data_IF_604577884908
#
_entry.id   IF_604577884908
#
_cell.length_a   1.000
_cell.length_b   1.000
_cell.length_c   1.000
_cell.angle_alpha   90.00
_cell.angle_beta   90.00
_cell.angle_gamma   90.00
#
_symmetry.space_group_name_H-M   'P 1'
#
loop_
_entity.id
_entity.type
_entity.pdbx_description
1 polymer ?
#
# COMPACT_ATOMS: atom_id res chain seq x y z
N UNK A 1 -3.73 8.04 0.76
CA UNK A 1 -2.31 8.38 0.64
C UNK A 1 -1.65 9.03 2.07
N UNK A 2 -2.49 10.04 2.82
CA UNK A 2 -1.92 10.36 4.08
C UNK A 2 -1.31 10.13 5.08
N UNK A 3 -2.42 8.76 4.71
CA UNK A 3 -1.78 7.98 6.31
C UNK A 3 -0.44 7.33 6.09
N UNK A 4 -0.04 6.50 4.93
CA UNK A 4 0.89 5.80 4.21
C UNK A 4 2.13 7.18 4.70
N UNK A 5 2.20 8.74 4.28
CA UNK A 5 3.33 9.56 3.96
C UNK A 5 2.98 9.87 5.74
N UNK A 6 2.61 9.92 6.69
CA UNK A 6 2.55 10.02 7.98
C UNK A 6 3.52 9.57 8.30
N UNK A 7 3.83 7.61 7.93
CA UNK A 7 4.61 7.22 8.58
C UNK A 7 5.88 6.79 7.74
N UNK A 8 6.22 7.59 6.61
CA UNK A 8 7.30 7.59 5.61
C UNK A 8 7.35 6.59 4.40
N UNK A 9 6.63 6.89 4.11
CA UNK A 9 6.50 5.56 2.89
C UNK A 9 6.30 6.05 1.92
N UNK A 10 6.22 5.99 0.59
CA UNK A 10 6.48 6.51 -1.15
C UNK A 10 4.86 5.34 -1.00
N UNK A 11 3.81 5.99 -1.93
CA UNK A 11 3.03 5.09 -2.29
C UNK A 11 2.49 5.53 -3.98
N UNK A 12 1.65 4.93 -4.19
CA UNK A 12 0.71 5.07 -5.44
C UNK A 12 -0.68 4.84 -5.44
N UNK A 13 -1.43 5.26 -6.73
CA UNK A 13 -2.64 5.02 -6.69
C UNK A 13 -3.12 4.47 -8.00
N UNK A 14 -3.56 3.64 -7.51
CA UNK A 14 -4.05 3.39 -9.49
C UNK A 14 -5.78 2.91 -9.57
N UNK A 15 -6.18 3.13 -10.16
CA UNK A 15 -8.16 3.22 -10.60
C UNK A 15 -7.73 1.74 -11.85
N UNK A 16 -8.37 0.78 -11.41
CA UNK A 16 -9.16 -0.32 -11.87
C UNK A 16 -10.52 -0.51 -11.99
N UNK A 17 -10.75 -0.46 -13.67
CA UNK A 17 -11.93 -1.04 -13.42
C UNK A 17 -12.65 -2.48 -14.21
N UNK A 18 -13.38 -3.32 -13.48
CA UNK A 18 -14.02 -4.60 -13.42
C UNK A 18 -14.62 -4.72 -14.56
N UNK A 19 -14.46 -5.79 -15.05
CA UNK A 19 -15.44 -6.03 -16.37
C UNK A 19 -16.88 -5.65 -16.43
N UNK A 20 -16.90 -5.81 -14.94
CA UNK A 20 -18.71 -5.46 -14.70
C UNK A 20 -19.05 -3.66 -14.01
N UNK A 21 -17.73 -2.80 -14.47
CA UNK A 21 -17.95 -1.81 -14.92
C UNK A 21 -17.64 -1.13 -13.34
N UNK A 22 -17.75 -2.05 -12.37
CA UNK A 22 -16.71 -1.45 -10.63
C UNK A 22 -15.30 -0.70 -11.04
N UNK A 23 -15.25 0.78 -10.72
CA UNK A 23 -14.08 1.69 -10.30
C UNK A 23 -13.32 0.85 -9.04
N UNK A 24 -12.86 0.26 -8.86
CA UNK A 24 -11.97 0.08 -7.75
C UNK A 24 -10.34 1.09 -7.84
N UNK A 25 -10.04 1.42 -6.37
CA UNK A 25 -9.17 2.25 -6.10
C UNK A 25 -8.00 1.38 -5.64
N UNK A 26 -7.00 1.02 -6.14
CA UNK A 26 -5.98 0.66 -5.61
C UNK A 26 -4.71 1.29 -4.55
N UNK A 27 -4.49 0.87 -3.49
CA UNK A 27 -3.42 1.72 -3.25
C UNK A 27 -1.93 0.79 -2.88
N UNK A 28 -0.87 1.06 -3.48
CA UNK A 28 0.44 0.73 -3.72
C UNK A 28 1.46 1.19 -2.82
N UNK A 29 2.03 0.57 -2.03
CA UNK A 29 3.41 1.18 -1.39
C UNK A 29 4.39 0.73 -1.86
N UNK A 30 5.35 1.86 -2.41
CA UNK A 30 6.23 1.05 -3.39
C UNK A 30 7.81 1.09 -2.48
N UNK A 31 8.04 1.94 -1.42
CA UNK A 31 9.12 1.94 -0.11
C UNK A 31 8.89 2.57 0.62
N UNK A 32 9.84 3.21 1.57
CA UNK A 32 10.12 4.15 2.53
C UNK A 32 10.50 5.34 1.35
N UNK A 33 10.09 6.53 1.71
CA UNK A 33 10.26 7.82 1.45
C UNK A 33 11.64 8.15 1.50
N UNK A 34 12.60 7.49 1.94
CA UNK A 34 13.98 7.63 2.03
C UNK A 34 14.75 6.44 0.43
N UNK A 35 14.18 5.60 0.28
CA UNK A 35 14.73 5.04 -0.92
C UNK A 35 15.04 5.28 -1.71
N UNK A 36 15.90 5.49 -1.93
CA UNK A 36 16.77 5.94 -3.96
C UNK A 36 16.47 5.44 -4.71
N UNK A 37 15.81 3.71 -4.90
CA UNK A 37 16.52 2.72 -5.74
C UNK A 37 14.77 2.73 -6.27
N UNK A 38 14.17 3.82 -6.84
CA UNK A 38 12.57 3.77 -7.51
C UNK A 38 12.18 2.80 -8.13
N UNK A 39 13.75 2.23 -9.16
CA UNK A 39 13.68 1.02 -9.90
C UNK A 39 14.31 -0.23 -9.53
N UNK A 40 14.55 -0.19 -8.10
CA UNK A 40 14.35 -2.25 -7.88
C UNK A 40 12.95 -2.94 -8.45
N UNK A 41 13.67 -3.66 -8.41
CA UNK A 41 11.80 -4.73 -9.10
C UNK A 41 11.75 -4.92 -7.86
N UNK A 42 11.26 -5.10 -6.85
CA UNK A 42 10.61 -5.83 -5.58
C UNK A 42 9.71 -6.75 -5.65
N UNK A 43 9.41 -7.72 -5.02
CA UNK A 43 8.20 -8.34 -4.65
C UNK A 43 7.14 -8.15 -4.64
N UNK A 44 6.13 -8.36 -5.71
CA UNK A 44 4.93 -7.80 -5.64
C UNK A 44 4.09 -8.74 -4.01
N UNK A 45 3.66 -7.67 -3.12
CA UNK A 45 2.76 -8.62 -2.39
C UNK A 45 1.16 -7.77 -2.49
N UNK A 46 0.46 -8.93 -3.14
CA UNK A 46 -1.57 -8.37 -2.79
C UNK A 46 -1.91 -8.35 -1.75
N UNK A 47 -2.29 -7.69 -0.68
CA UNK A 47 -3.26 -7.64 0.46
C UNK A 47 -4.64 -7.30 -0.03
N UNK A 48 -5.90 -8.06 0.80
CA UNK A 48 -7.27 -8.05 0.53
C UNK A 48 -7.77 -7.76 2.14
N UNK A 49 -8.56 -6.59 2.38
CA UNK A 49 -8.95 -6.40 3.63
C UNK A 49 -10.18 -7.64 3.83
N UNK A 50 -10.77 -7.75 5.16
CA UNK A 50 -11.84 -8.53 5.15
C UNK A 50 -13.15 -7.70 5.32
N UNK A 51 -14.31 -8.48 5.56
CA UNK A 51 -15.57 -7.98 5.32
C UNK A 51 -15.61 -6.47 6.24
N UNK A 52 -16.23 -5.27 5.30
CA UNK A 52 -16.48 -3.97 6.84
C UNK A 52 -15.18 -3.46 6.83
N UNK A 53 -14.63 -3.90 5.85
CA UNK A 53 -12.84 -2.76 6.33
C UNK A 53 -12.77 -2.40 4.75
N UNK A 54 -11.51 -1.79 4.62
CA UNK A 54 -10.42 -1.27 3.82
C UNK A 54 -9.13 -0.96 4.01
N UNK A 55 -8.71 -1.01 2.60
CA UNK A 55 -6.45 -0.83 2.82
C UNK A 55 -5.71 -0.39 4.29
N UNK A 56 -6.44 0.33 4.64
CA UNK A 56 -5.74 1.44 6.08
C UNK A 56 -5.48 0.14 6.72
N UNK A 57 -6.44 -0.95 7.07
CA UNK A 57 -6.24 -1.44 8.03
C UNK A 57 -4.68 -2.60 8.02
N UNK A 58 -4.07 -2.28 6.71
CA UNK A 58 -2.46 -3.03 6.77
C UNK A 58 -1.60 -1.90 7.22
N UNK A 59 -2.12 -0.80 7.77
CA UNK A 59 -1.00 0.40 8.38
C UNK A 59 -1.31 1.52 9.47
N UNK A 60 -2.46 1.04 9.73
CA UNK A 60 -3.51 1.74 10.73
C UNK A 60 -2.33 1.36 12.40
N UNK A 61 -1.74 0.47 12.66
CA UNK A 61 -1.12 0.04 13.44
C UNK A 61 0.64 0.94 13.83
N UNK A 62 0.63 1.32 12.54
CA UNK A 62 1.88 2.26 12.40
C UNK A 62 3.12 1.56 12.28
N UNK A 63 3.95 2.08 11.60
CA UNK A 63 5.30 1.30 10.51
C UNK A 63 5.69 0.49 11.40
N UNK A 64 5.81 0.11 13.10
CA UNK A 64 6.30 -1.16 13.38
C UNK A 64 6.05 -2.31 13.61
N UNK A 65 4.14 -2.33 13.91
CA UNK A 65 2.98 -3.23 14.21
C UNK A 65 2.32 -3.12 12.98
N UNK A 66 2.52 -2.93 12.15
CA UNK A 66 1.67 -2.95 10.62
C UNK A 66 2.08 -3.30 9.22
N UNK A 67 1.56 -4.35 9.02
CA UNK A 67 2.05 -5.16 7.79
C UNK A 67 2.52 -4.87 6.89
N UNK A 68 2.07 -3.37 6.35
CA UNK A 68 3.30 -2.64 5.67
C UNK A 68 4.46 -2.64 6.19
N UNK A 69 5.29 -3.35 7.19
CA UNK A 69 6.89 -3.24 7.58
C UNK A 69 7.23 -4.39 7.06
N UNK A 70 6.54 -5.51 7.06
CA UNK A 70 7.28 -7.16 6.83
C UNK A 70 8.02 -7.29 5.41
N UNK A 71 7.14 -6.12 4.68
CA UNK A 71 7.38 -6.39 3.00
C UNK A 71 8.48 -5.63 2.08
N UNK A 72 8.94 -4.41 3.09
CA UNK A 72 9.30 -3.31 2.28
C UNK A 72 10.52 -3.24 2.69
N UNK A 73 11.24 -4.14 3.68
CA UNK A 73 12.51 -4.16 3.83
C UNK A 73 13.47 -5.23 3.11
#
# INVERSE_FOLDING_TARGET
>A
MQLISKYGYNGELHKVTTEDGYILELHRITGPATSTDANEQKPVAFVMHGLTCNSAVFVTSGRENSLGKEKIT
#
